data_IF_317561691770
#
_entry.id   IF_317561691770
#
_cell.length_a   1.000
_cell.length_b   1.000
_cell.length_c   1.000
_cell.angle_alpha   90.00
_cell.angle_beta   90.00
_cell.angle_gamma   90.00
#
_symmetry.space_group_name_H-M   'P 1'
#
loop_
_entity.id
_entity.type
_entity.pdbx_description
1 polymer ?
#
# COMPACT_ATOMS: atom_id res chain seq x y z
N UNK A 1 6.72 7.93 8.61
CA UNK A 1 6.03 7.72 10.32
C UNK A 1 5.62 6.49 10.49
N UNK A 2 5.71 6.17 11.86
CA UNK A 2 5.04 4.74 11.60
C UNK A 2 3.59 4.66 11.96
N UNK A 3 2.95 3.81 11.20
CA UNK A 3 1.73 3.87 10.77
C UNK A 3 0.88 2.85 11.86
N UNK A 4 1.53 1.73 11.85
CA UNK A 4 1.55 0.43 13.11
C UNK A 4 2.03 0.33 14.15
N UNK A 5 1.68 0.79 15.11
CA UNK A 5 2.50 0.26 16.35
C UNK A 5 2.91 -0.95 16.98
N UNK A 6 1.39 -1.96 16.75
CA UNK A 6 1.81 -3.77 16.82
C UNK A 6 2.39 -4.53 16.18
N UNK A 7 2.65 -4.21 15.08
CA UNK A 7 3.42 -5.03 13.96
C UNK A 7 4.15 -3.89 13.10
N UNK A 8 4.41 -2.65 13.79
CA UNK A 8 5.91 -1.70 13.42
C UNK A 8 5.95 -1.44 12.04
N UNK A 9 4.30 -1.47 11.82
CA UNK A 9 4.46 -0.82 10.50
C UNK A 9 4.50 0.61 9.82
N UNK A 10 5.46 1.41 9.32
CA UNK A 10 6.06 2.28 8.81
C UNK A 10 5.03 2.31 7.11
N UNK A 11 5.13 3.91 6.92
CA UNK A 11 4.46 4.78 5.48
C UNK A 11 4.82 3.81 5.00
N UNK A 12 6.68 3.91 4.89
CA UNK A 12 7.84 3.54 3.72
C UNK A 12 7.13 1.87 3.48
N UNK A 13 6.78 1.14 5.19
CA UNK A 13 6.82 -0.54 4.37
C UNK A 13 5.12 -0.26 3.58
N UNK A 14 4.50 0.49 3.71
CA UNK A 14 2.73 0.62 2.98
C UNK A 14 3.57 0.67 1.25
N UNK A 15 4.17 2.08 1.43
CA UNK A 15 4.41 2.18 -0.17
C UNK A 15 5.71 1.69 -0.77
N UNK A 16 6.45 0.75 -0.29
CA UNK A 16 6.88 -0.23 -0.70
C UNK A 16 6.44 -1.39 -1.18
N UNK A 17 5.00 -1.19 -0.49
CA UNK A 17 4.22 -2.59 -1.22
C UNK A 17 3.48 -2.39 -2.27
N UNK A 18 2.74 -1.33 -2.06
CA UNK A 18 2.63 -0.65 -3.07
C UNK A 18 3.41 -0.66 -4.40
N UNK A 19 4.41 -0.26 -4.34
CA UNK A 19 5.90 0.41 -5.26
C UNK A 19 6.02 -1.13 -6.08
N UNK A 20 6.96 -1.94 -5.39
CA UNK A 20 7.62 -2.99 -5.57
C UNK A 20 7.03 -4.03 -5.82
N UNK A 21 5.91 -4.49 -4.68
CA UNK A 21 4.78 -5.68 -5.06
C UNK A 21 3.61 -5.40 -5.73
N UNK A 22 3.35 -4.16 -6.22
CA UNK A 22 2.19 -4.32 -6.81
C UNK A 22 1.18 -4.34 -6.61
N UNK A 23 1.00 -4.30 -5.09
CA UNK A 23 -0.30 -4.54 -4.08
C UNK A 23 -1.07 -3.16 -4.86
N UNK A 24 -2.50 -3.59 -4.80
CA UNK A 24 -3.61 -2.50 -5.08
C UNK A 24 -5.27 -3.23 -4.50
N UNK A 25 -5.14 -4.11 -3.83
CA UNK A 25 -6.16 -4.57 -2.66
C UNK A 25 -5.39 -4.61 -1.03
N UNK A 26 -6.29 -3.68 -0.08
CA UNK A 26 -5.82 -3.44 1.08
C UNK A 26 -6.17 -4.56 2.00
N UNK A 27 -6.49 -5.88 1.74
CA UNK A 27 -6.65 -6.93 2.46
C UNK A 27 -5.03 -7.76 2.12
N UNK A 28 -4.42 -7.43 1.08
CA UNK A 28 -3.22 -8.06 0.03
C UNK A 28 -2.32 -7.36 0.95
N UNK A 29 -2.43 -6.19 1.33
CA UNK A 29 -1.60 -5.32 2.19
C UNK A 29 -1.35 -5.52 3.85
N UNK A 30 -2.79 -6.08 4.44
CA UNK A 30 -2.89 -5.93 5.58
C UNK A 30 -2.56 -7.88 6.02
N UNK A 31 -2.74 -9.08 4.46
CA UNK A 31 -2.04 -9.96 5.10
C UNK A 31 -0.05 -9.48 5.01
N UNK A 32 0.13 -9.26 3.75
CA UNK A 32 1.68 -8.79 3.59
C UNK A 32 2.47 -8.19 5.06
N UNK A 33 1.77 -6.74 5.43
CA UNK A 33 2.20 -5.97 6.79
C UNK A 33 1.95 -6.52 8.23
N UNK A 34 0.69 -7.18 8.04
CA UNK A 34 0.10 -7.19 9.15
C UNK A 34 -0.61 -5.87 10.19
N UNK A 35 -0.22 -4.52 8.71
CA UNK A 35 -1.62 -3.62 9.74
C UNK A 35 -2.80 -3.93 9.69
N UNK A 36 -3.10 -3.13 10.99
CA UNK A 36 -4.39 -3.00 11.55
C UNK A 36 -5.17 -4.21 11.68
N UNK A 37 -4.22 -5.91 11.72
CA UNK A 37 -4.69 -7.04 12.24
C UNK A 37 -4.54 -6.94 13.76
N UNK A 38 -4.31 -6.53 14.31
CA UNK A 38 -4.27 -6.84 16.14
C UNK A 38 -5.29 -5.99 17.03
N UNK A 39 -4.81 -4.51 17.36
CA UNK A 39 -5.33 -3.99 18.03
C UNK A 39 -6.67 -2.91 17.34
N UNK A 40 -6.27 -3.09 15.42
CA UNK A 40 -7.10 -1.91 14.59
C UNK A 40 -7.32 -0.70 14.46
N UNK A 41 -6.48 -0.01 15.42
CA UNK A 41 -6.48 1.63 15.23
C UNK A 41 -5.44 2.21 14.49
N UNK A 42 -4.91 1.48 13.95
CA UNK A 42 -4.28 2.17 12.61
C UNK A 42 -4.67 1.88 11.38
N UNK A 43 -6.08 1.20 11.62
CA UNK A 43 -6.85 1.15 10.29
C UNK A 43 -6.93 2.67 9.33
N UNK A 44 -7.83 3.40 10.07
CA UNK A 44 -8.26 3.97 8.64
C UNK A 44 -6.70 5.26 8.25
N UNK A 45 -5.48 4.99 9.54
CA UNK A 45 -4.29 5.33 9.06
C UNK A 45 -3.69 4.88 8.11
N UNK A 46 -3.74 3.60 7.75
CA UNK A 46 -3.48 2.60 7.25
C UNK A 46 -3.84 2.60 5.90
N UNK A 47 -4.85 2.74 5.74
CA UNK A 47 -6.08 2.87 4.58
C UNK A 47 -5.87 3.94 3.73
N UNK A 48 -5.94 5.37 4.41
CA UNK A 48 -5.31 6.61 3.66
C UNK A 48 -3.87 6.62 3.33
N UNK A 49 -2.89 6.28 3.93
CA UNK A 49 -1.34 5.42 3.23
C UNK A 49 -1.32 5.19 2.10
N UNK A 50 -2.23 3.51 2.04
CA UNK A 50 -2.18 2.90 0.84
C UNK A 50 -2.76 3.45 -0.32
N UNK A 51 -3.74 4.12 0.08
CA UNK A 51 -4.79 5.06 -1.43
C UNK A 51 -3.47 5.95 -1.98
N UNK A 52 -3.01 7.02 -1.18
CA UNK A 52 -2.33 7.82 -1.39
C UNK A 52 -0.99 6.55 -2.23
N UNK A 53 -0.70 6.05 -2.01
CA UNK A 53 0.60 5.37 -2.33
C UNK A 53 -0.27 4.59 -3.99
N UNK A 54 -1.29 3.86 -3.89
CA UNK A 54 -1.83 3.21 -4.73
C UNK A 54 -1.90 4.72 -5.99
N UNK A 55 -2.78 5.73 -5.83
CA UNK A 55 -2.71 7.26 -6.50
C UNK A 55 -1.40 7.40 -6.98
N UNK A 56 -0.32 7.40 -6.13
CA UNK A 56 1.04 8.00 -7.13
C UNK A 56 1.52 6.89 -7.87
N UNK A 57 1.22 5.34 -7.81
CA UNK A 57 1.78 4.62 -8.46
C UNK A 57 0.80 3.97 -9.63
N UNK A 58 -0.09 4.57 -9.35
CA UNK A 58 -1.18 4.44 -10.82
C UNK A 58 -0.20 4.51 -11.78
N UNK A 59 0.62 4.05 -12.68
CA UNK A 59 0.99 3.96 -13.79
C UNK A 59 -0.52 3.40 -14.65
N UNK A 60 -0.46 4.74 -15.92
CA UNK A 60 -1.62 3.74 -16.81
C UNK A 60 -1.39 2.48 -17.37
N UNK A 61 -1.90 1.69 -17.23
CA UNK A 61 -2.04 0.36 -17.59
C UNK A 61 -2.36 0.81 -19.55
N UNK A 62 -1.03 0.74 -20.32
CA UNK A 62 -1.28 0.49 -21.66
C UNK A 62 -1.21 1.94 -22.10
N UNK A 63 -0.20 1.83 -23.09
CA UNK A 63 0.38 2.77 -24.61
C UNK A 63 1.42 1.69 -24.85
N UNK A 64 0.74 0.60 -25.39
CA UNK A 64 1.87 -0.20 -26.73
C UNK A 64 1.73 0.88 -27.42
N UNK A 65 2.75 1.78 -28.10
CA UNK A 65 2.96 2.43 -29.13
C UNK A 65 3.81 1.55 -29.88
N UNK A 66 2.29 0.72 -30.84
CA UNK A 66 3.17 0.10 -32.15
C UNK A 66 3.46 0.98 -32.78
N UNK A 67 4.85 0.29 -33.52
CA UNK A 67 5.88 0.66 -34.56
C UNK A 67 5.36 0.95 -35.64
N UNK A 68 4.95 2.08 -36.43
CA UNK A 68 5.01 2.38 -37.73
C UNK A 68 6.05 3.63 -38.12
#
# INVERSE_FOLDING_TARGET
MIVCLCNRVSDRDIHHAVKTHGVRDFEVLKDMTRAASCCGCCHDCAREVFDDACQRHAEPVGTISQHN
#
